data_IF_602234431898
#
_entry.id   IF_602234431898
#
_cell.length_a   1.000
_cell.length_b   1.000
_cell.length_c   1.000
_cell.angle_alpha   90.00
_cell.angle_beta   90.00
_cell.angle_gamma   90.00
#
_symmetry.space_group_name_H-M   'P 1'
#
loop_
_entity.id
_entity.type
_entity.pdbx_description
1 polymer ?
#
# COMPACT_ATOMS: atom_id res chain seq x y z
N UNK A 1 23.25 1.28 29.80
CA UNK A 1 24.45 0.33 30.39
C UNK A 1 23.95 -0.72 30.98
N UNK A 2 25.30 -1.87 30.92
CA UNK A 2 24.61 -2.70 31.41
C UNK A 2 25.60 -3.68 31.81
N UNK A 3 25.69 -5.23 33.03
CA UNK A 3 26.40 -6.29 33.37
C UNK A 3 26.55 -5.51 35.10
N UNK A 4 27.44 -6.45 35.65
CA UNK A 4 27.19 -6.31 36.81
C UNK A 4 27.90 -5.03 37.57
N UNK A 5 29.30 -4.09 36.65
CA UNK A 5 29.66 -3.11 37.09
C UNK A 5 28.91 -1.84 36.34
N UNK A 6 27.79 -1.91 35.07
CA UNK A 6 27.66 -0.91 34.24
C UNK A 6 28.99 -0.68 33.07
N UNK A 7 29.62 -1.57 32.89
CA UNK A 7 30.71 -1.53 32.03
C UNK A 7 30.80 -1.21 30.33
N UNK A 8 29.02 -2.65 30.44
CA UNK A 8 28.98 -2.04 28.77
C UNK A 8 27.99 -1.37 28.65
N UNK A 9 28.31 -0.82 27.04
CA UNK A 9 27.22 0.01 26.69
C UNK A 9 26.08 -0.94 26.13
N UNK A 10 24.58 -0.33 26.31
CA UNK A 10 23.34 -0.52 25.32
C UNK A 10 23.64 -0.43 24.16
N UNK A 11 23.30 -1.44 23.07
CA UNK A 11 23.16 -1.75 21.68
C UNK A 11 22.23 -0.48 21.03
N UNK A 12 21.94 -0.99 20.19
CA UNK A 12 20.89 0.47 19.36
C UNK A 12 19.48 -0.26 19.45
N UNK A 13 18.85 -0.49 20.95
CA UNK A 13 17.48 -0.82 21.50
C UNK A 13 16.51 0.73 21.20
N UNK A 14 15.71 0.28 20.68
CA UNK A 14 14.11 1.04 20.08
C UNK A 14 14.07 1.68 21.71
N UNK A 15 13.69 3.01 21.33
CA UNK A 15 13.95 3.54 22.73
C UNK A 15 14.76 4.01 23.86
N UNK A 16 15.77 3.45 23.14
CA UNK A 16 17.25 3.58 24.32
C UNK A 16 17.43 2.72 25.69
N UNK A 17 16.46 2.09 25.93
CA UNK A 17 16.31 1.29 27.00
C UNK A 17 16.61 -0.15 26.82
N UNK A 18 18.00 -0.74 27.78
CA UNK A 18 17.99 -1.94 27.50
C UNK A 18 17.94 -3.13 28.90
N UNK A 19 18.21 -4.23 28.98
CA UNK A 19 18.36 -4.99 30.60
C UNK A 19 19.27 -4.53 31.15
N UNK A 20 19.47 -4.00 32.21
CA UNK A 20 20.81 -3.75 32.98
C UNK A 20 21.38 -4.69 33.35
N UNK A 21 21.15 -5.99 33.53
CA UNK A 21 21.54 -7.29 33.70
C UNK A 21 22.14 -7.99 32.56
N UNK A 22 21.39 -8.13 31.36
CA UNK A 22 22.22 -8.44 30.15
C UNK A 22 22.20 -8.07 28.76
N UNK A 23 22.13 -6.62 29.08
CA UNK A 23 21.92 -5.89 28.02
C UNK A 23 21.12 -6.04 26.86
N UNK A 24 20.20 -7.08 27.46
CA UNK A 24 19.00 -6.91 26.07
C UNK A 24 18.30 -6.47 25.89
N UNK A 25 17.56 -5.88 24.78
CA UNK A 25 16.60 -4.98 24.54
C UNK A 25 15.15 -5.51 24.65
N UNK A 26 14.27 -5.20 25.27
CA UNK A 26 12.77 -5.69 25.18
C UNK A 26 11.77 -4.98 24.14
N UNK A 27 12.21 -3.61 24.03
CA UNK A 27 11.26 -3.05 23.15
C UNK A 27 11.65 -3.17 21.33
N UNK A 28 12.40 -4.30 21.40
CA UNK A 28 13.55 -4.66 20.09
C UNK A 28 14.68 -3.85 19.53
N UNK A 29 15.20 -3.37 18.25
CA UNK A 29 15.68 -2.89 18.08
C UNK A 29 15.48 -1.38 17.02
N UNK A 30 16.50 -0.54 17.19
CA UNK A 30 16.12 0.18 16.45
C UNK A 30 16.85 -0.10 14.55
N UNK A 31 16.11 0.62 13.64
CA UNK A 31 16.21 0.29 12.43
C UNK A 31 17.82 0.20 11.79
N UNK A 32 18.19 -0.61 11.46
CA UNK A 32 19.18 -1.75 11.15
C UNK A 32 19.93 -2.36 11.93
N UNK A 33 19.38 -2.75 12.95
CA UNK A 33 20.01 -3.32 14.09
C UNK A 33 18.99 -4.66 14.58
N UNK A 34 19.78 -5.76 14.62
CA UNK A 34 19.06 -6.93 14.96
C UNK A 34 20.04 -7.95 16.21
N UNK A 35 19.07 -8.74 16.61
CA UNK A 35 19.89 -9.59 17.81
C UNK A 35 19.40 -8.90 18.93
N UNK A 36 19.58 -10.15 20.37
CA UNK A 36 19.53 -9.56 21.44
C UNK A 36 19.37 -8.41 21.91
N UNK A 37 20.80 -7.85 21.48
CA UNK A 37 21.38 -6.36 22.38
C UNK A 37 21.36 -5.65 21.29
N UNK A 38 20.29 -6.05 20.31
CA UNK A 38 20.92 -4.79 19.13
C UNK A 38 21.79 -4.29 18.47
N UNK A 39 23.09 -5.60 18.49
CA UNK A 39 24.48 -4.60 18.50
C UNK A 39 24.73 -5.47 17.07
N UNK A 40 24.26 -6.16 16.15
CA UNK A 40 24.38 -7.03 15.24
C UNK A 40 23.55 -6.00 13.90
N UNK A 41 23.99 -5.71 12.66
CA UNK A 41 23.85 -5.41 11.59
C UNK A 41 22.89 -5.95 10.97
N UNK A 42 21.81 -5.64 10.23
CA UNK A 42 21.02 -6.18 9.18
C UNK A 42 21.58 -7.14 8.61
N UNK A 43 21.31 -8.92 8.49
CA UNK A 43 21.15 -9.69 7.77
C UNK A 43 21.06 -8.71 5.72
N UNK A 44 21.62 -9.26 5.20
CA UNK A 44 21.92 -8.90 3.67
C UNK A 44 20.48 -9.23 2.96
N UNK A 45 19.73 -8.33 2.28
CA UNK A 45 18.99 -8.21 2.30
C UNK A 45 17.70 -7.70 3.07
N UNK A 46 17.93 -7.22 4.30
CA UNK A 46 17.01 -7.22 5.19
C UNK A 46 16.70 -5.68 5.68
N UNK A 47 15.98 -4.74 6.16
CA UNK A 47 16.00 -4.01 6.78
C UNK A 47 14.97 -3.23 7.76
N UNK A 48 15.23 -1.96 8.27
CA UNK A 48 14.34 -1.40 9.01
C UNK A 48 13.90 -2.02 10.38
N UNK A 49 13.53 -1.42 11.59
CA UNK A 49 12.89 -2.08 12.83
C UNK A 49 13.06 -3.59 12.89
N UNK A 50 14.15 -4.23 14.01
CA UNK A 50 14.24 -5.42 14.33
C UNK A 50 14.93 -5.93 12.67
N UNK A 51 15.30 -5.02 11.17
CA UNK A 51 16.01 -5.64 10.34
C UNK A 51 14.50 -7.24 9.83
N UNK A 52 13.23 -6.35 10.31
CA UNK A 52 11.96 -7.59 9.48
C UNK A 52 11.74 -7.20 8.38
N UNK A 53 11.80 -5.86 7.53
CA UNK A 53 11.76 -5.89 6.26
C UNK A 53 12.56 -6.01 5.01
N UNK A 54 11.84 -7.05 4.46
CA UNK A 54 12.88 -7.50 3.03
C UNK A 54 13.31 -6.27 2.08
N UNK A 55 14.48 -5.90 1.37
CA UNK A 55 14.98 -5.50 0.70
C UNK A 55 13.80 -5.45 -0.71
N UNK A 56 13.55 -4.52 -1.63
CA UNK A 56 12.58 -4.54 -2.98
C UNK A 56 14.12 -5.06 -3.36
N UNK A 57 13.52 -4.70 -5.07
CA UNK A 57 14.49 -4.89 -6.23
C UNK A 57 15.25 -3.84 -6.90
N UNK A 58 16.27 -3.94 -5.36
CA UNK A 58 17.63 -3.18 -6.20
C UNK A 58 18.91 -3.40 -6.32
N UNK A 59 19.05 -2.60 -7.82
CA UNK A 59 20.68 -3.32 -7.91
C UNK A 59 21.49 -3.28 -7.12
N UNK A 60 21.92 -4.79 -7.00
CA UNK A 60 23.44 -4.76 -6.79
C UNK A 60 24.69 -4.54 -7.30
N UNK A 61 25.36 -3.91 -7.24
CA UNK A 61 26.95 -4.23 -7.84
C UNK A 61 27.78 -5.15 -6.95
N UNK A 62 29.07 -5.83 -7.95
CA UNK A 62 30.15 -6.20 -6.97
C UNK A 62 30.77 -5.60 -5.60
N UNK A 63 30.68 -4.33 -5.31
CA UNK A 63 31.24 -3.56 -4.42
C UNK A 63 30.12 -3.44 -2.99
N UNK A 64 28.75 -3.69 -3.31
CA UNK A 64 27.83 -3.77 -2.17
C UNK A 64 28.17 -4.42 -1.22
N UNK A 65 28.09 -4.52 0.31
CA UNK A 65 27.91 -5.10 1.04
C UNK A 65 26.45 -5.11 1.90
N UNK A 66 26.07 -4.60 1.43
CA UNK A 66 24.33 -4.46 1.67
C UNK A 66 23.57 -4.37 0.25
N UNK A 67 22.36 -4.66 0.16
CA UNK A 67 21.42 -4.91 -0.65
C UNK A 67 20.76 -3.45 -1.24
N UNK A 68 20.24 -3.13 -0.36
CA UNK A 68 19.47 -2.17 0.22
C UNK A 68 20.23 -1.26 1.32
N UNK A 69 20.02 0.26 1.89
CA UNK A 69 20.51 0.77 2.83
C UNK A 69 19.67 0.07 4.08
N UNK A 70 20.25 -0.45 5.37
CA UNK A 70 19.72 -1.46 6.15
C UNK A 70 18.54 -0.69 7.31
N UNK A 71 18.90 0.60 7.30
CA UNK A 71 17.71 1.55 8.17
C UNK A 71 16.86 2.10 7.26
N UNK A 72 17.12 2.88 6.25
CA UNK A 72 15.62 2.79 5.20
C UNK A 72 15.07 2.05 4.36
N UNK A 73 15.80 1.10 3.67
CA UNK A 73 15.40 0.07 2.95
C UNK A 73 15.82 0.49 1.50
N UNK A 74 16.57 1.42 1.38
CA UNK A 74 16.64 2.57 0.11
C UNK A 74 17.67 1.72 -1.32
N UNK A 75 17.68 1.68 -1.86
CA UNK A 75 18.06 1.01 -2.87
C UNK A 75 19.80 2.01 -4.14
N UNK A 76 20.92 1.99 -2.67
CA UNK A 76 21.27 3.38 -3.47
C UNK A 76 22.08 2.98 -4.62
N UNK A 77 21.80 1.71 -5.39
CA UNK A 77 22.00 1.76 -6.88
C UNK A 77 21.25 1.65 -7.67
N UNK A 78 19.75 2.25 -7.61
CA UNK A 78 18.36 2.25 -7.74
C UNK A 78 18.31 1.01 -8.09
N UNK A 79 16.83 0.81 -8.84
CA UNK A 79 16.09 0.01 -9.57
C UNK A 79 16.22 -1.47 -10.32
N UNK A 80 16.39 -2.65 -10.33
CA UNK A 80 15.94 -3.59 -11.22
C UNK A 80 15.44 -2.88 -12.16
N UNK A 81 15.82 -3.50 -13.63
CA UNK A 81 14.70 -3.22 -14.72
C UNK A 81 12.98 -3.44 -14.31
N UNK A 82 12.35 -2.53 -14.76
CA UNK A 82 10.80 -2.74 -14.09
C UNK A 82 10.02 -2.79 -12.98
N UNK A 83 10.71 -1.91 -12.19
CA UNK A 83 10.97 -1.63 -10.49
C UNK A 83 11.28 0.02 -10.36
N UNK A 84 10.35 0.32 -9.65
CA UNK A 84 10.35 1.85 -9.26
C UNK A 84 9.92 2.06 -7.29
N UNK A 85 9.93 3.27 -7.13
CA UNK A 85 9.94 3.80 -5.89
C UNK A 85 11.07 3.81 -5.05
N UNK A 86 11.34 4.20 -4.14
CA UNK A 86 12.25 4.75 -3.24
C UNK A 86 13.18 3.48 -2.77
N UNK A 87 12.20 2.73 -2.43
CA UNK A 87 12.61 1.04 -1.63
C UNK A 87 12.16 -0.08 -3.10
N UNK A 88 12.21 0.45 -4.30
CA UNK A 88 11.99 -0.61 -5.51
C UNK A 88 11.00 -1.48 -5.54
N UNK A 89 9.75 -1.80 -4.84
CA UNK A 89 8.83 -2.48 -4.71
C UNK A 89 7.77 -2.39 -5.32
N UNK A 90 7.59 -1.35 -6.07
CA UNK A 90 6.36 -1.31 -7.12
C UNK A 90 6.85 -1.68 -8.45
N UNK A 91 6.28 -2.61 -8.79
CA UNK A 91 6.53 -3.08 -10.16
C UNK A 91 5.97 -1.91 -11.22
N UNK A 92 6.76 -1.45 -12.53
CA UNK A 92 6.15 -0.91 -13.41
C UNK A 92 5.31 -2.31 -14.66
N UNK A 93 3.45 -2.30 -14.55
CA UNK A 93 3.25 -2.72 -15.23
C UNK A 93 2.77 -2.30 -16.33
N UNK A 94 3.92 -2.48 -17.17
CA UNK A 94 3.51 -1.75 -18.52
C UNK A 94 2.87 -2.36 -19.41
N UNK A 95 1.42 -1.72 -19.62
CA UNK A 95 0.17 -2.35 -19.95
C UNK A 95 -0.50 -1.10 -21.57
N UNK A 96 0.27 -2.12 -22.69
CA UNK A 96 -0.19 -1.19 -23.81
C UNK A 96 0.98 -0.06 -24.04
N UNK A 97 2.30 0.13 -23.52
CA UNK A 97 3.74 1.38 -23.52
C UNK A 97 3.06 2.37 -22.32
N UNK A 98 2.01 2.56 -21.85
CA UNK A 98 2.00 3.66 -20.61
C UNK A 98 2.40 2.89 -19.39
N UNK A 99 3.19 3.87 -18.71
CA UNK A 99 3.56 3.40 -17.08
C UNK A 99 2.13 3.94 -16.30
N UNK A 100 1.86 2.55 -15.63
CA UNK A 100 0.48 2.46 -14.89
C UNK A 100 0.83 1.76 -13.22
N UNK A 101 0.61 2.48 -12.39
CA UNK A 101 0.53 1.74 -11.08
C UNK A 101 -0.69 0.74 -10.96
N UNK A 102 -0.32 -0.31 -10.61
CA UNK A 102 -1.17 -1.85 -10.50
C UNK A 102 -2.35 -1.32 -9.41
N UNK A 103 -2.23 -0.51 -8.68
CA UNK A 103 -3.56 0.11 -7.95
C UNK A 103 -4.74 1.00 -9.03
N UNK A 104 -3.79 1.54 -9.66
CA UNK A 104 -4.90 2.62 -10.76
C UNK A 104 -5.57 1.33 -11.56
N UNK A 105 -5.18 0.03 -12.04
CA UNK A 105 -5.38 -0.58 -12.76
C UNK A 105 -6.87 -1.33 -11.82
N UNK A 106 -7.05 -1.36 -10.73
CA UNK A 106 -7.83 -2.30 -9.99
C UNK A 106 -8.77 -0.72 -9.66
N UNK A 107 -8.66 0.19 -9.48
CA UNK A 107 -9.33 1.21 -9.44
C UNK A 107 -9.78 1.26 -10.88
N UNK A 108 -9.22 1.81 -11.82
CA UNK A 108 -9.89 1.91 -13.16
C UNK A 108 -10.97 0.49 -13.68
N UNK A 109 -10.71 -0.97 -12.92
CA UNK A 109 -11.32 -1.70 -13.19
C UNK A 109 -12.93 -1.77 -12.40
N UNK A 110 -12.99 -1.40 -11.19
CA UNK A 110 -14.09 -1.12 -10.44
C UNK A 110 -15.04 0.15 -10.49
N UNK A 111 -14.48 1.02 -11.18
CA UNK A 111 -14.90 2.45 -11.25
C UNK A 111 -16.15 1.82 -12.55
N UNK A 112 -15.88 1.37 -13.68
CA UNK A 112 -16.65 1.11 -14.45
C UNK A 112 -17.56 -0.21 -14.15
N UNK A 113 -17.60 -0.92 -13.03
CA UNK A 113 -18.43 -1.86 -12.56
C UNK A 113 -19.73 -0.45 -11.37
N UNK A 114 -19.35 0.18 -11.30
CA UNK A 114 -19.82 1.47 -10.36
C UNK A 114 -20.68 2.23 -11.42
N UNK A 115 -20.04 2.73 -12.54
CA UNK A 115 -20.73 3.29 -13.73
C UNK A 115 -22.16 2.45 -14.30
N UNK A 116 -21.88 1.55 -14.78
CA UNK A 116 -22.48 0.58 -15.32
C UNK A 116 -24.01 0.35 -14.50
N UNK A 117 -23.61 0.17 -13.07
CA UNK A 117 -24.51 -0.13 -12.22
C UNK A 117 -25.81 1.65 -11.64
N UNK A 118 -25.04 2.49 -11.94
CA UNK A 118 -25.71 3.90 -11.87
C UNK A 118 -26.63 4.20 -13.09
N UNK A 119 -25.68 3.97 -14.32
CA UNK A 119 -26.26 3.89 -15.60
C UNK A 119 -27.99 3.29 -15.97
N UNK A 120 -28.02 2.24 -15.44
CA UNK A 120 -29.27 1.57 -15.16
C UNK A 120 -30.05 1.42 -14.03
N UNK A 121 -29.47 2.00 -13.34
CA UNK A 121 -30.88 2.46 -11.90
C UNK A 121 -31.07 3.66 -12.78
N UNK A 122 -30.53 4.48 -13.15
CA UNK A 122 -31.13 5.93 -13.80
C UNK A 122 -31.96 5.45 -15.02
N UNK A 123 -32.04 4.88 -16.04
CA UNK A 123 -32.35 4.31 -17.03
C UNK A 123 -33.63 3.75 -16.44
N UNK A 124 -33.83 2.93 -15.32
CA UNK A 124 -35.13 2.32 -14.89
C UNK A 124 -36.00 3.11 -14.17
N UNK A 125 -35.30 3.70 -13.41
CA UNK A 125 -36.09 5.18 -12.73
C UNK A 125 -37.14 5.84 -13.43
N UNK A 126 -35.88 6.18 -14.83
CA UNK A 126 -36.26 7.04 -15.90
C UNK A 126 -37.50 6.69 -16.38
N UNK A 127 -37.45 5.65 -16.62
CA UNK A 127 -39.13 4.77 -17.26
C UNK A 127 -40.08 4.35 -16.39
N UNK A 128 -39.50 4.07 -15.16
CA UNK A 128 -41.00 4.16 -13.71
C UNK A 128 -41.31 5.10 -14.20
N UNK A 129 -40.48 6.55 -13.90
CA UNK A 129 -40.78 7.78 -13.69
C UNK A 129 -42.07 8.33 -14.76
N UNK A 130 -41.51 7.65 -16.35
CA UNK A 130 -42.54 7.77 -17.52
C UNK A 130 -43.95 7.23 -17.37
N UNK A 131 -43.73 5.94 -16.87
CA UNK A 131 -44.79 4.99 -16.72
C UNK A 131 -45.89 5.52 -15.81
N UNK A 132 -45.49 5.63 -14.82
CA UNK A 132 -46.10 6.54 -13.71
C UNK A 132 -46.37 8.08 -14.32
N UNK A 133 -45.57 8.70 -15.02
CA UNK A 133 -46.63 9.52 -15.47
C UNK A 133 -47.21 9.29 -16.43
N UNK A 134 -47.66 8.24 -17.36
CA UNK A 134 -48.62 8.19 -18.35
C UNK A 134 -49.65 7.51 -17.59
N UNK A 135 -49.57 6.80 -16.56
CA UNK A 135 -50.65 6.70 -15.53
C UNK A 135 -51.14 7.54 -14.97
N UNK A 136 -51.03 8.89 -14.36
CA UNK A 136 -51.04 10.07 -13.92
C UNK A 136 -51.90 10.69 -15.01
N UNK A 137 -51.64 10.53 -16.51
CA UNK A 137 -52.46 11.49 -17.48
C UNK A 137 -54.00 10.35 -17.25
N UNK A 138 -55.18 11.21 -17.07
CA UNK A 138 -56.40 11.41 -17.12
C UNK A 138 -56.63 10.98 -18.83
N UNK A 139 -57.22 9.40 -19.11
CA UNK A 139 -57.70 9.29 -19.83
C UNK A 139 -58.60 10.44 -20.34
N UNK A 140 -58.48 10.89 -21.75
CA UNK A 140 -59.46 11.70 -22.36
C UNK A 140 -60.70 10.90 -22.69
N UNK A 141 -61.97 11.51 -21.89
CA UNK A 141 -63.13 11.79 -21.88
C UNK A 141 -63.86 11.06 -23.36
N UNK A 142 -64.26 10.12 -23.75
CA UNK A 142 -64.73 10.04 -24.89
C UNK A 142 -66.23 10.50 -25.32
N UNK A 143 -67.20 11.47 -23.86
CA UNK A 143 -68.62 11.47 -24.03
C UNK A 143 -68.59 13.24 -23.89
N UNK A 144 -68.36 13.75 -24.79
CA UNK A 144 -69.08 14.88 -25.56
C UNK A 144 -69.13 15.13 -26.57
N UNK A 145 -70.06 14.23 -27.09
CA UNK A 145 -70.39 14.24 -28.68
C UNK A 145 -72.19 14.03 -28.99
N UNK A 146 -72.54 13.86 -27.81
CA UNK A 146 -74.12 13.47 -28.02
C UNK A 146 -74.96 14.20 -26.88
N UNK A 147 -74.66 15.49 -26.65
CA UNK A 147 -75.94 16.64 -26.08
C UNK A 147 -76.72 17.44 -27.30
N UNK A 148 -77.77 17.63 -27.10
CA UNK A 148 -78.60 18.27 -28.33
C UNK A 148 -78.32 19.40 -28.81
#
# INVERSE_FOLDING_TARGET
>A
MWGLNCDNKCGRCSGRYCSRINGSCTYGCEAGATGPNCEENCTRGFYGENCVDECGRCNVTNSSTFVCDPVSGRCPSGCESGWVGENCRDDILVKEGTIVHAEDLYNFRRDFLIAGFVITCIFFVSVIAFILWRWSQPKPDFFDKYDF
#
